data_IF_092350920947
#
_entry.id   IF_092350920947
#
_cell.length_a   1.000
_cell.length_b   1.000
_cell.length_c   1.000
_cell.angle_alpha   90.00
_cell.angle_beta   90.00
_cell.angle_gamma   90.00
#
_symmetry.space_group_name_H-M   'P 1'
#
loop_
_entity.id
_entity.type
_entity.pdbx_description
1 polymer ?
#
# COMPACT_ATOMS: atom_id res chain seq x y z
N UNK A 1 -40.55 3.04 -37.36
CA UNK A 1 -39.41 3.61 -37.03
C UNK A 1 -39.70 4.77 -35.89
N UNK A 2 -38.94 4.27 -34.69
CA UNK A 2 -38.80 5.53 -33.58
C UNK A 2 -37.78 5.24 -32.98
N UNK A 3 -36.87 5.90 -33.69
CA UNK A 3 -35.64 6.58 -33.23
C UNK A 3 -35.16 6.95 -32.40
N UNK A 4 -35.37 7.30 -31.20
CA UNK A 4 -34.54 7.47 -30.13
C UNK A 4 -33.76 6.83 -29.20
N UNK A 5 -32.63 5.60 -30.60
CA UNK A 5 -32.02 5.69 -30.31
C UNK A 5 -30.70 6.64 -30.67
N UNK A 6 -30.83 8.01 -30.31
CA UNK A 6 -29.52 8.66 -30.17
C UNK A 6 -28.79 7.68 -29.15
N UNK A 7 -27.94 6.81 -29.23
CA UNK A 7 -27.09 6.61 -28.25
C UNK A 7 -26.30 7.65 -27.93
N UNK A 8 -26.61 8.03 -26.38
CA UNK A 8 -25.72 8.96 -25.59
C UNK A 8 -23.99 9.33 -25.93
N UNK A 9 -23.46 9.64 -26.38
CA UNK A 9 -22.60 9.87 -26.65
C UNK A 9 -21.93 9.45 -25.29
N UNK A 10 -21.26 8.09 -24.70
CA UNK A 10 -20.90 8.63 -23.79
C UNK A 10 -20.39 9.51 -23.06
N UNK A 11 -21.25 9.79 -21.85
CA UNK A 11 -20.68 10.91 -20.81
C UNK A 11 -19.29 10.91 -19.89
N UNK A 12 -17.80 11.28 -20.75
CA UNK A 12 -17.11 10.90 -20.01
C UNK A 12 -16.67 12.16 -18.41
N UNK A 13 -16.83 13.26 -18.66
CA UNK A 13 -16.54 14.13 -17.30
C UNK A 13 -17.81 14.21 -16.60
N UNK A 14 -18.18 13.70 -15.51
CA UNK A 14 -19.14 13.79 -14.49
C UNK A 14 -18.69 14.79 -13.60
N UNK A 15 -19.79 15.54 -12.70
CA UNK A 15 -20.17 16.45 -11.34
C UNK A 15 -20.73 15.60 -10.66
N UNK A 16 -20.99 16.65 -9.39
CA UNK A 16 -21.60 16.09 -7.84
C UNK A 16 -22.92 15.88 -8.32
N UNK A 17 -23.53 16.41 -9.55
CA UNK A 17 -24.91 16.35 -10.17
C UNK A 17 -25.17 14.67 -10.08
N UNK A 18 -24.00 13.94 -10.79
CA UNK A 18 -24.48 12.88 -11.49
C UNK A 18 -24.52 11.88 -11.03
N UNK A 19 -24.03 12.06 -9.17
CA UNK A 19 -23.94 10.91 -8.40
C UNK A 19 -25.23 10.22 -8.67
N UNK A 20 -25.17 9.24 -8.49
CA UNK A 20 -26.75 8.13 -7.82
C UNK A 20 -26.40 7.66 -6.79
N UNK A 21 -27.14 7.64 -6.07
CA UNK A 21 -27.00 7.01 -4.17
C UNK A 21 -27.92 5.73 -4.62
N UNK A 22 -28.62 5.41 -5.18
CA UNK A 22 -29.24 4.14 -5.18
C UNK A 22 -28.32 3.20 -6.08
N UNK A 23 -27.24 3.58 -6.89
CA UNK A 23 -26.67 3.01 -7.68
C UNK A 23 -25.41 2.28 -6.33
N UNK A 24 -24.95 3.18 -5.58
CA UNK A 24 -24.63 3.28 -4.43
C UNK A 24 -24.31 2.13 -3.55
N UNK A 25 -26.05 2.37 -3.28
CA UNK A 25 -26.67 1.50 -2.50
C UNK A 25 -26.25 0.11 -2.80
N UNK A 26 -26.95 -0.20 -4.15
CA UNK A 26 -26.89 -1.69 -4.80
C UNK A 26 -25.76 -2.13 -5.06
N UNK A 27 -24.91 -1.02 -5.07
CA UNK A 27 -23.36 -1.77 -5.42
C UNK A 27 -22.60 -2.32 -3.66
N UNK A 28 -22.98 -1.63 -2.89
CA UNK A 28 -22.64 -1.56 -1.43
C UNK A 28 -23.33 -2.94 -0.57
N UNK A 29 -25.05 -3.51 -1.29
CA UNK A 29 -25.59 -4.61 -0.67
C UNK A 29 -24.83 -5.65 -0.94
N UNK A 30 -23.72 -5.63 -1.72
CA UNK A 30 -24.03 -7.24 -2.28
C UNK A 30 -22.80 -8.15 -0.74
N UNK A 31 -23.26 -9.24 -1.09
CA UNK A 31 -22.63 -10.25 -0.07
C UNK A 31 -21.43 -10.82 -0.85
N UNK A 32 -20.60 -10.90 0.03
CA UNK A 32 -19.16 -11.50 0.45
C UNK A 32 -19.52 -13.69 0.40
N UNK A 33 -19.38 -14.10 -0.16
CA UNK A 33 -19.65 -15.39 0.05
C UNK A 33 -18.04 -16.25 0.36
N UNK A 34 -17.66 -17.26 1.14
CA UNK A 34 -16.41 -17.76 1.34
C UNK A 34 -16.09 -18.37 0.26
N UNK A 35 -17.35 -19.19 -0.96
CA UNK A 35 -17.17 -20.54 -1.56
C UNK A 35 -16.36 -19.88 -2.71
N UNK A 36 -16.32 -18.27 -2.69
CA UNK A 36 -16.01 -17.30 -4.02
C UNK A 36 -14.30 -17.35 -3.43
N UNK A 37 -13.84 -17.38 -2.40
CA UNK A 37 -12.49 -17.33 -2.40
C UNK A 37 -12.16 -18.38 -1.50
N UNK A 38 -11.61 -19.60 -2.21
CA UNK A 38 -11.44 -20.96 -1.77
C UNK A 38 -10.13 -20.67 -1.13
N UNK A 39 -9.02 -19.88 -1.10
CA UNK A 39 -8.09 -19.77 -0.61
C UNK A 39 -8.03 -18.87 1.08
N UNK A 40 -9.06 -18.47 0.68
CA UNK A 40 -9.64 -18.01 2.15
C UNK A 40 -10.25 -19.10 3.63
N UNK A 41 -9.31 -18.47 4.93
CA UNK A 41 -9.83 -18.74 5.73
C UNK A 41 -10.98 -18.80 6.55
N UNK A 42 -11.94 -17.55 5.87
CA UNK A 42 -13.28 -17.17 6.65
C UNK A 42 -13.50 -15.98 5.83
N UNK A 43 -14.97 -15.62 5.59
CA UNK A 43 -15.61 -14.07 5.18
C UNK A 43 -16.19 -13.39 6.38
N UNK A 44 -15.82 -12.26 7.02
CA UNK A 44 -16.62 -11.50 7.87
C UNK A 44 -16.44 -10.09 7.50
N UNK A 45 -18.19 -9.53 7.92
CA UNK A 45 -18.92 -8.71 7.39
C UNK A 45 -18.47 -8.14 6.09
N UNK A 46 -18.30 -9.06 5.31
CA UNK A 46 -17.80 -8.74 4.14
C UNK A 46 -16.13 -8.88 3.32
N UNK A 47 -15.86 -8.95 4.55
CA UNK A 47 -14.42 -8.86 4.63
C UNK A 47 -13.61 -10.12 4.11
N UNK A 48 -12.67 -10.36 3.05
CA UNK A 48 -12.01 -11.82 2.90
C UNK A 48 -11.15 -12.00 4.01
N UNK A 49 -10.95 -12.84 4.71
CA UNK A 49 -9.83 -13.40 5.87
C UNK A 49 -8.77 -14.14 5.53
N UNK A 50 -7.83 -14.31 5.24
CA UNK A 50 -6.42 -15.14 5.07
C UNK A 50 -6.05 -15.38 6.44
N UNK A 51 -5.02 -16.59 6.36
CA UNK A 51 -4.05 -16.40 7.48
C UNK A 51 -2.51 -16.53 6.54
N UNK A 52 -2.18 -16.46 6.95
CA UNK A 52 -0.35 -16.46 6.83
C UNK A 52 0.49 -17.86 6.74
N UNK A 53 0.10 -18.56 7.68
CA UNK A 53 0.52 -19.71 7.73
C UNK A 53 0.03 -20.39 6.31
N UNK A 54 -1.50 -20.46 5.93
CA UNK A 54 -1.86 -21.22 4.95
C UNK A 54 -1.37 -20.50 3.75
N UNK A 55 -1.43 -19.26 3.17
CA UNK A 55 -0.69 -18.84 2.27
C UNK A 55 0.71 -19.15 2.38
N UNK A 56 1.53 -19.64 3.27
CA UNK A 56 2.87 -20.36 3.31
C UNK A 56 2.83 -21.15 2.19
N UNK A 57 1.95 -22.24 2.49
CA UNK A 57 1.73 -23.40 1.40
C UNK A 57 1.47 -22.77 -0.07
N UNK A 58 1.39 -22.07 -0.48
CA UNK A 58 1.59 -21.30 -2.10
C UNK A 58 2.52 -20.58 -2.38
N UNK A 59 3.55 -20.80 -1.51
CA UNK A 59 5.02 -19.92 -2.01
C UNK A 59 6.10 -21.02 -2.11
N UNK A 60 5.70 -21.44 -3.25
CA UNK A 60 6.88 -22.96 -3.52
C UNK A 60 6.76 -22.83 -5.11
N UNK A 61 6.19 -22.36 -5.78
CA UNK A 61 6.55 -22.12 -7.57
C UNK A 61 5.46 -20.99 -7.92
N UNK A 62 6.12 -20.25 -9.05
CA UNK A 62 5.22 -19.24 -10.01
C UNK A 62 3.84 -19.65 -10.14
N UNK A 63 3.40 -21.13 -9.96
CA UNK A 63 2.12 -21.44 -11.05
C UNK A 63 1.33 -21.38 -9.43
N UNK A 64 1.74 -21.67 -8.33
CA UNK A 64 0.99 -21.83 -7.16
C UNK A 64 1.36 -20.04 -6.37
N UNK A 65 2.01 -19.58 -6.61
CA UNK A 65 1.85 -18.13 -6.42
C UNK A 65 1.24 -17.41 -7.07
N UNK A 66 1.01 -17.75 -8.15
CA UNK A 66 0.18 -17.12 -9.53
C UNK A 66 -1.67 -17.33 -9.18
N UNK A 67 -1.73 -18.41 -8.53
CA UNK A 67 -3.22 -18.95 -8.33
C UNK A 67 -3.61 -17.72 -6.64
N UNK A 68 -3.01 -17.55 -6.06
CA UNK A 68 -2.96 -17.20 -4.68
C UNK A 68 -3.45 -15.56 -5.06
N UNK A 69 -2.27 -14.88 -6.13
CA UNK A 69 -1.90 -13.73 -6.85
C UNK A 69 -3.42 -13.33 -7.22
N UNK A 70 -4.01 -14.50 -8.39
CA UNK A 70 -5.01 -14.54 -9.12
C UNK A 70 -6.52 -14.10 -8.08
N UNK A 71 -6.91 -14.75 -6.40
CA UNK A 71 -7.67 -14.89 -6.34
C UNK A 71 -7.81 -13.48 -5.42
N UNK A 72 -6.38 -12.79 -5.08
CA UNK A 72 -6.23 -11.58 -3.82
C UNK A 72 -6.43 -10.19 -4.96
N UNK A 73 -5.70 -10.79 -6.38
CA UNK A 73 -6.54 -9.72 -7.59
C UNK A 73 -8.19 -9.54 -7.41
N UNK A 74 -8.68 -10.85 -7.35
CA UNK A 74 -10.32 -10.72 -7.60
C UNK A 74 -11.30 -9.99 -6.61
N UNK A 75 -10.47 -10.41 -5.34
CA UNK A 75 -11.11 -9.49 -3.96
C UNK A 75 -10.98 -8.69 -4.06
N UNK A 76 -10.12 -7.69 -5.02
CA UNK A 76 -9.44 -6.39 -4.98
C UNK A 76 -10.32 -5.74 -5.99
N UNK A 77 -10.30 -6.49 -7.21
CA UNK A 77 -11.32 -5.88 -8.35
C UNK A 77 -13.04 -5.62 -8.53
N UNK A 78 -13.27 -7.08 -8.41
CA UNK A 78 -14.56 -7.10 -8.61
C UNK A 78 -15.25 -7.94 -7.32
N UNK A 79 -14.56 -8.04 -6.26
CA UNK A 79 -14.91 -8.08 -4.95
C UNK A 79 -15.10 -7.62 -4.33
N UNK A 80 -15.32 -7.53 -2.76
CA UNK A 80 -15.40 -6.19 -1.88
C UNK A 80 -14.24 -5.56 -1.88
N UNK A 81 -13.04 -5.57 -2.47
CA UNK A 81 -12.13 -4.47 -2.35
C UNK A 81 -11.26 -4.46 -1.16
N UNK A 82 -11.39 -5.39 -0.53
CA UNK A 82 -10.84 -5.42 1.16
C UNK A 82 -10.66 -7.05 1.36
N UNK A 83 -9.01 -7.38 2.20
CA UNK A 83 -9.03 -8.45 3.08
C UNK A 83 -8.22 -8.05 3.56
N UNK A 84 -8.31 -9.31 4.70
CA UNK A 84 -6.76 -9.25 5.92
C UNK A 84 -6.44 -10.60 5.80
N UNK A 85 -4.92 -10.47 6.31
CA UNK A 85 -4.37 -11.39 6.17
C UNK A 85 -3.51 -11.70 7.81
N UNK A 86 -4.45 -12.45 8.31
CA UNK A 86 -3.84 -12.97 10.11
C UNK A 86 -2.35 -13.29 10.02
N UNK A 87 -1.82 -12.64 11.28
CA UNK A 87 -0.45 -13.49 11.33
C UNK A 87 0.72 -13.14 10.44
N UNK A 88 0.35 -12.44 9.71
CA UNK A 88 1.46 -11.94 8.72
C UNK A 88 2.66 -11.30 8.85
N UNK A 89 2.75 -11.04 10.43
CA UNK A 89 4.38 -10.78 10.74
C UNK A 89 3.77 -10.91 12.49
N UNK A 90 5.34 -11.50 12.50
CA UNK A 90 5.75 -12.16 14.29
C UNK A 90 5.95 -10.93 14.74
N UNK A 91 5.42 -11.65 16.01
CA UNK A 91 5.63 -9.87 17.55
C UNK A 91 7.01 -9.13 17.44
N UNK A 92 8.10 -10.21 17.09
CA UNK A 92 9.05 -9.78 17.43
C UNK A 92 10.03 -8.63 16.31
N UNK A 93 9.00 -8.59 15.00
CA UNK A 93 9.71 -7.90 14.07
C UNK A 93 8.53 -6.62 14.66
N UNK A 94 7.30 -6.89 15.01
CA UNK A 94 6.74 -5.74 14.95
C UNK A 94 6.91 -5.08 16.36
N UNK A 95 7.20 -5.19 17.33
CA UNK A 95 7.91 -4.80 18.74
C UNK A 95 9.74 -4.30 18.20
N UNK A 96 10.24 -4.75 17.71
CA UNK A 96 11.38 -4.14 17.34
C UNK A 96 11.09 -2.32 16.24
N UNK A 97 10.23 -2.89 15.43
CA UNK A 97 9.82 -1.20 14.62
C UNK A 97 9.07 -0.50 15.53
N UNK A 98 8.35 -0.85 16.56
CA UNK A 98 7.88 0.12 17.54
C UNK A 98 8.78 0.58 18.69
N UNK A 99 10.06 -0.04 18.77
CA UNK A 99 10.85 0.58 19.66
C UNK A 99 11.40 1.37 18.68
N UNK A 100 11.22 1.27 17.54
CA UNK A 100 11.99 2.75 16.42
C UNK A 100 11.26 3.73 16.69
N UNK A 101 10.03 3.35 16.17
CA UNK A 101 8.76 4.63 16.26
C UNK A 101 8.57 5.18 17.49
N UNK A 102 9.03 4.83 18.68
CA UNK A 102 9.04 5.39 20.17
C UNK A 102 10.00 6.45 19.54
N UNK A 103 11.61 6.28 19.26
CA UNK A 103 12.88 6.79 19.51
C UNK A 103 12.22 8.36 18.45
N UNK A 104 11.95 8.02 17.40
CA UNK A 104 11.15 8.89 16.50
C UNK A 104 10.44 9.79 16.85
N UNK A 105 9.21 9.32 17.35
CA UNK A 105 8.57 10.58 18.34
C UNK A 105 9.43 11.31 18.94
N UNK A 106 10.02 10.82 19.72
CA UNK A 106 10.81 11.16 20.78
C UNK A 106 11.77 12.13 20.38
N UNK A 107 12.26 12.30 19.03
CA UNK A 107 12.92 13.03 18.36
C UNK A 107 12.32 14.12 17.99
N UNK A 108 10.97 13.76 17.53
CA UNK A 108 9.90 14.80 16.39
C UNK A 108 8.97 15.55 17.25
N UNK A 109 8.83 15.38 18.55
CA UNK A 109 7.76 16.30 19.22
C UNK A 109 7.95 17.45 19.20
N UNK A 110 8.63 18.65 19.19
CA UNK A 110 9.14 19.66 18.99
C UNK A 110 8.60 20.18 17.38
N UNK A 111 8.47 18.84 16.49
CA UNK A 111 8.79 19.74 15.19
C UNK A 111 7.49 19.60 14.12
N UNK A 112 6.16 18.77 14.76
CA UNK A 112 5.37 18.36 13.94
C UNK A 112 4.54 19.05 13.09
N UNK A 113 4.89 19.67 11.94
CA UNK A 113 3.36 20.45 11.15
C UNK A 113 2.86 19.10 10.62
N UNK A 114 1.42 18.94 10.65
CA UNK A 114 0.51 18.03 10.65
C UNK A 114 -0.48 18.21 9.95
N UNK A 115 -0.80 18.32 8.53
CA UNK A 115 -2.43 18.87 8.11
C UNK A 115 -3.18 17.90 8.41
N UNK A 116 -3.11 16.46 8.57
CA UNK A 116 -3.54 15.39 8.20
C UNK A 116 -4.12 14.31 9.67
N UNK A 117 -3.01 14.81 11.00
CA UNK A 117 -3.87 14.73 12.48
C UNK A 117 -4.40 15.48 12.70
N UNK A 118 -6.10 15.03 12.96
CA UNK A 118 -6.75 15.43 13.98
C UNK A 118 -6.43 15.35 15.50
N UNK A 119 -6.13 16.70 16.29
CA UNK A 119 -6.24 16.39 17.79
C UNK A 119 -5.07 16.12 18.22
N UNK A 120 -5.13 15.05 19.06
CA UNK A 120 -3.99 14.42 19.94
C UNK A 120 -3.16 13.47 19.45
N UNK A 121 -4.02 12.90 17.96
CA UNK A 121 -2.73 11.93 17.18
C UNK A 121 -1.45 11.79 16.97
N UNK A 122 -0.56 11.28 16.46
CA UNK A 122 0.40 11.41 16.09
C UNK A 122 0.53 10.52 15.00
N UNK A 123 0.69 11.54 13.97
CA UNK A 123 2.30 10.86 12.93
C UNK A 123 2.98 10.84 12.76
N UNK A 124 3.91 9.47 12.20
CA UNK A 124 4.95 9.53 11.49
C UNK A 124 5.11 9.63 10.19
N UNK A 125 5.48 11.00 9.84
CA UNK A 125 5.86 10.16 8.10
C UNK A 125 7.25 10.14 7.62
N UNK A 126 7.26 9.16 6.29
CA UNK A 126 7.90 8.83 5.95
C UNK A 126 8.94 7.72 6.87
N UNK A 127 7.75 6.80 7.66
CA UNK A 127 8.40 5.75 8.73
C UNK A 127 9.49 4.88 7.78
N UNK A 128 8.92 4.68 6.88
CA UNK A 128 9.97 3.52 5.51
C UNK A 128 10.72 4.13 5.56
N UNK A 129 11.94 5.22 5.02
CA UNK A 129 13.28 5.82 5.39
C UNK A 129 13.65 6.38 6.52
N UNK A 130 12.63 5.98 7.42
CA UNK A 130 13.45 6.43 8.80
C UNK A 130 14.10 5.34 9.48
N UNK A 131 12.82 4.29 9.64
CA UNK A 131 13.42 3.20 9.78
C UNK A 131 14.52 2.39 9.35
N UNK A 132 14.34 2.62 8.15
CA UNK A 132 15.64 2.16 7.03
C UNK A 132 17.42 2.66 7.67
N UNK A 133 17.45 3.80 8.00
CA UNK A 133 18.18 5.01 8.43
C UNK A 133 18.63 4.74 10.04
N UNK A 134 17.64 4.64 10.38
CA UNK A 134 17.82 4.09 12.05
C UNK A 134 18.15 2.77 12.47
N UNK A 135 17.77 1.64 11.89
CA UNK A 135 17.90 0.34 12.33
C UNK A 135 18.04 -0.41 10.54
N UNK A 136 18.86 -0.70 10.06
CA UNK A 136 19.10 -1.44 8.59
C UNK A 136 18.53 -2.75 8.79
N UNK A 137 18.79 -3.32 9.84
CA UNK A 137 18.35 -4.64 10.04
C UNK A 137 16.73 -5.14 10.53
N UNK A 138 16.16 -4.04 11.03
CA UNK A 138 14.62 -3.88 11.94
C UNK A 138 14.27 -4.13 10.11
N UNK A 139 14.64 -2.82 9.28
CA UNK A 139 13.82 -2.57 8.03
C UNK A 139 14.01 -3.83 7.43
N UNK A 140 15.19 -4.63 6.99
CA UNK A 140 15.11 -5.69 6.55
C UNK A 140 14.34 -6.93 6.77
N UNK A 141 14.89 -7.46 7.89
CA UNK A 141 13.78 -8.06 8.72
C UNK A 141 12.14 -7.73 8.51
N UNK A 142 11.48 -6.56 8.64
CA UNK A 142 9.91 -5.94 8.21
C UNK A 142 10.20 -6.11 6.50
N UNK A 143 11.16 -6.14 6.15
CA UNK A 143 10.07 -5.82 4.14
C UNK A 143 10.80 -7.19 3.50
N UNK A 144 11.28 -8.27 4.49
CA UNK A 144 11.94 -9.17 3.82
C UNK A 144 10.49 -10.56 3.94
N UNK A 145 9.48 -9.93 3.68
CA UNK A 145 7.78 -10.62 4.05
C UNK A 145 7.64 -11.27 2.43
N UNK A 146 7.87 -12.80 1.97
CA UNK A 146 7.15 -13.13 0.83
C UNK A 146 5.45 -12.73 1.14
N UNK A 147 4.60 -12.60 1.62
CA UNK A 147 3.12 -12.75 1.33
C UNK A 147 3.15 -11.02 1.19
N UNK A 148 4.06 -10.21 1.71
CA UNK A 148 4.09 -9.19 1.41
C UNK A 148 4.11 -8.58 0.33
N UNK A 149 5.53 -9.41 -0.44
CA UNK A 149 5.53 -9.13 -1.88
C UNK A 149 4.33 -9.71 -2.88
N UNK A 150 3.70 -11.11 -2.52
CA UNK A 150 2.64 -11.24 -3.01
C UNK A 150 1.43 -10.55 -3.46
N UNK A 151 1.11 -9.97 -2.35
CA UNK A 151 -0.23 -9.39 -2.12
C UNK A 151 0.04 -7.75 -2.95
N UNK A 152 1.31 -7.29 -2.86
CA UNK A 152 1.79 -6.49 -3.29
C UNK A 152 1.98 -6.45 -5.27
N UNK A 153 2.15 -7.71 -5.61
CA UNK A 153 2.41 -8.28 -7.06
C UNK A 153 0.93 -8.04 -7.64
N UNK A 154 -0.14 -8.99 -6.83
CA UNK A 154 -1.50 -8.97 -6.80
C UNK A 154 -2.51 -8.12 -7.65
N UNK A 155 -1.77 -7.13 -6.83
CA UNK A 155 -2.53 -5.41 -7.56
C UNK A 155 -1.94 -4.96 -8.61
N UNK A 156 -0.41 -4.42 -7.82
CA UNK A 156 0.65 -3.57 -8.60
C UNK A 156 1.59 -3.70 -9.97
N UNK A 157 1.29 -5.18 -9.95
CA UNK A 157 2.42 -6.43 -10.52
C UNK A 157 3.98 -6.26 -10.17
N UNK A 158 5.15 -7.13 -10.81
CA UNK A 158 6.53 -6.57 -9.90
C UNK A 158 6.96 -5.58 -10.03
N UNK A 159 8.19 -5.06 -9.44
CA UNK A 159 8.67 -4.02 -9.08
C UNK A 159 7.85 -2.89 -8.31
N UNK A 160 7.06 -2.87 -7.40
CA UNK A 160 6.46 -2.06 -7.05
C UNK A 160 6.79 -1.25 -6.03
N UNK A 161 6.67 0.31 -5.98
CA UNK A 161 7.48 0.92 -4.78
C UNK A 161 6.50 1.01 -3.81
N UNK A 162 6.96 1.24 -2.19
CA UNK A 162 6.47 1.19 -1.30
C UNK A 162 7.12 2.42 -0.44
N UNK A 163 5.73 3.34 0.08
CA UNK A 163 6.36 3.89 1.37
C UNK A 163 5.43 3.70 2.59
N UNK A 164 5.76 4.32 3.44
CA UNK A 164 4.57 3.82 4.72
C UNK A 164 4.79 4.77 5.78
N UNK A 165 3.70 5.50 6.30
CA UNK A 165 3.62 6.06 7.82
C UNK A 165 2.48 5.37 8.51
N UNK A 166 3.29 5.77 9.96
CA UNK A 166 2.55 5.40 11.48
C UNK A 166 1.31 6.30 11.61
N UNK A 167 0.52 5.43 12.15
CA UNK A 167 -1.09 6.50 12.77
C UNK A 167 -1.06 5.93 14.34
N UNK A 168 -0.64 6.72 15.12
CA UNK A 168 -0.59 6.72 16.35
C UNK A 168 -2.05 6.88 17.24
N UNK A 169 -3.19 6.51 17.15
CA UNK A 169 -4.48 6.82 17.49
C UNK A 169 -4.67 6.91 19.04
N UNK A 170 -5.16 8.04 19.52
CA UNK A 170 -4.66 7.94 20.92
C UNK A 170 -5.74 7.86 21.56
N UNK A 171 -6.11 7.29 23.33
CA UNK A 171 -7.31 7.10 23.63
C UNK A 171 -8.42 8.83 23.06
N UNK A 172 -9.62 8.77 23.18
CA UNK A 172 -10.19 9.82 23.12
C UNK A 172 -9.92 10.43 21.27
N UNK A 173 -9.37 9.44 20.58
CA UNK A 173 -9.11 9.66 19.12
C UNK A 173 -10.49 9.88 18.35
N UNK A 174 -10.88 11.11 17.77
CA UNK A 174 -12.16 10.59 16.71
C UNK A 174 -12.11 10.32 15.31
N UNK A 175 -13.42 9.60 15.18
CA UNK A 175 -13.72 8.69 13.70
C UNK A 175 -12.89 9.96 12.87
N UNK A 176 -12.63 9.43 11.76
CA UNK A 176 -12.30 10.29 10.18
C UNK A 176 -13.28 10.39 9.36
N UNK A 177 -13.27 11.35 8.56
CA UNK A 177 -14.25 11.29 7.51
C UNK A 177 -14.04 10.44 6.95
N UNK A 178 -15.03 9.70 6.11
CA UNK A 178 -14.50 8.43 5.53
C UNK A 178 -13.83 9.52 3.74
N UNK A 179 -13.37 8.37 3.29
CA UNK A 179 -12.33 9.43 2.16
C UNK A 179 -12.21 8.14 1.21
N UNK A 180 -11.78 8.27 -0.45
CA UNK A 180 -10.65 7.27 -1.02
C UNK A 180 -9.11 7.91 -0.82
N UNK A 181 -8.28 6.69 -1.15
CA UNK A 181 -6.59 7.01 -0.52
C UNK A 181 -6.46 7.95 -2.12
N UNK A 182 -5.35 8.25 -2.60
CA UNK A 182 -4.15 8.26 -3.30
C UNK A 182 -5.00 9.57 -4.42
N UNK A 183 -4.12 10.41 -5.36
CA UNK A 183 -4.08 11.51 -5.80
C UNK A 183 -5.58 11.80 -6.48
N UNK A 184 -6.60 11.53 -6.52
CA UNK A 184 -7.56 12.11 -6.36
C UNK A 184 -8.66 12.06 -5.51
N UNK A 185 -8.45 11.33 -4.08
CA UNK A 185 -8.88 11.19 -3.17
C UNK A 185 -8.60 12.26 -2.64
N UNK A 186 -7.66 12.96 -2.77
CA UNK A 186 -7.36 14.33 -1.90
C UNK A 186 -7.89 15.85 -2.76
N UNK A 187 -8.64 15.79 -3.88
CA UNK A 187 -8.71 16.60 -4.55
C UNK A 187 -9.87 17.33 -3.98
N UNK A 188 -10.41 18.67 -4.67
CA UNK A 188 -11.71 19.15 -4.83
C UNK A 188 -12.84 18.68 -5.80
N UNK A 189 -14.34 18.21 -5.72
CA UNK A 189 -15.04 18.44 -6.88
C UNK A 189 -14.49 18.90 -8.20
N UNK A 190 -14.25 20.41 -7.94
CA UNK A 190 -14.33 21.34 -9.15
C UNK A 190 -13.05 20.93 -9.98
N UNK A 191 -11.61 19.89 -9.28
CA UNK A 191 -10.47 19.55 -9.90
C UNK A 191 -10.85 18.28 -10.55
N UNK A 192 -11.67 17.46 -9.91
CA UNK A 192 -12.14 15.90 -10.23
C UNK A 192 -12.76 16.01 -11.54
N UNK A 193 -14.37 17.39 -11.22
CA UNK A 193 -14.47 17.34 -12.83
C UNK A 193 -13.73 17.50 -14.27
N UNK A 194 -12.88 17.84 -14.18
CA UNK A 194 -11.92 17.76 -15.13
C UNK A 194 -11.26 16.71 -15.59
N UNK A 195 -10.90 15.74 -14.96
CA UNK A 195 -10.65 14.43 -14.99
C UNK A 195 -11.80 13.25 -15.70
N UNK A 196 -11.56 12.58 -17.34
CA UNK A 196 -12.49 11.57 -17.68
C UNK A 196 -12.41 10.50 -16.44
N UNK A 197 -13.49 10.13 -16.82
CA UNK A 197 -13.83 8.65 -16.03
C UNK A 197 -12.90 7.66 -16.04
N UNK A 198 -12.65 7.34 -17.35
CA UNK A 198 -11.18 6.72 -17.20
C UNK A 198 -9.68 6.70 -16.77
N UNK A 199 -9.67 8.45 -15.72
CA UNK A 199 -9.02 8.76 -14.88
C UNK A 199 -8.85 8.30 -13.51
N UNK A 200 -10.00 8.25 -13.66
CA UNK A 200 -10.33 7.77 -12.27
C UNK A 200 -10.63 6.46 -11.93
N UNK A 201 -11.00 5.75 -12.75
CA UNK A 201 -10.70 4.23 -12.99
C UNK A 201 -9.15 4.00 -12.94
N UNK A 202 -8.71 4.58 -13.48
CA UNK A 202 -7.28 4.43 -13.91
C UNK A 202 -6.32 4.57 -12.52
N UNK A 203 -7.09 5.92 -11.20
CA UNK A 203 -6.47 5.74 -10.42
C UNK A 203 -6.39 4.56 -9.13
N UNK A 204 -7.03 4.06 -9.30
CA UNK A 204 -7.42 3.08 -8.02
C UNK A 204 -6.29 1.45 -8.99
N UNK A 205 -5.73 1.77 -9.78
CA UNK A 205 -4.98 0.63 -10.16
C UNK A 205 -3.43 0.54 -10.29
N UNK A 206 -3.21 2.24 -9.66
CA UNK A 206 -1.96 2.77 -9.67
C UNK A 206 -1.10 2.45 -8.33
N UNK A 207 -2.42 1.91 -7.25
CA UNK A 207 -1.64 1.80 -5.76
C UNK A 207 -2.38 0.71 -5.52
N UNK A 208 -1.93 -0.17 -4.09
CA UNK A 208 -2.83 -0.97 -3.36
C UNK A 208 -2.56 -0.02 -1.65
N UNK A 209 -3.85 0.22 -1.07
CA UNK A 209 -3.30 0.50 0.31
C UNK A 209 -3.24 -0.90 1.21
N UNK A 210 -2.51 -0.83 2.60
CA UNK A 210 -2.20 -1.65 3.40
C UNK A 210 -2.04 -0.89 4.58
N UNK A 211 -2.80 -1.40 5.69
CA UNK A 211 -2.29 -1.27 6.91
C UNK A 211 -2.14 -2.39 7.80
N UNK A 212 -1.02 -2.27 8.37
CA UNK A 212 0.02 -3.36 9.89
C UNK A 212 -0.84 -3.00 11.10
N UNK A 213 -1.27 -3.72 11.70
CA UNK A 213 -1.45 -3.35 12.83
C UNK A 213 -0.23 -3.67 13.97
N UNK A 214 0.24 -2.97 14.35
CA UNK A 214 1.37 -2.89 15.43
C UNK A 214 1.17 -2.77 16.93
N UNK A 215 0.12 -2.69 17.21
CA UNK A 215 -1.10 -3.34 18.22
C UNK A 215 -2.27 -4.03 17.90
N UNK A 216 -2.59 -4.72 18.94
CA UNK A 216 -4.37 -5.01 19.05
C UNK A 216 -4.45 -3.77 18.91
N UNK A 217 -5.94 -4.40 17.57
CA UNK A 217 -6.94 -3.31 17.43
C UNK A 217 -8.33 -4.21 17.54
N UNK A 218 -8.74 -4.51 18.83
CA UNK A 218 -10.09 -4.56 19.37
C UNK A 218 -11.24 -3.13 18.83
N UNK A 219 -12.22 -3.26 18.65
CA UNK A 219 -13.30 -2.46 18.03
C UNK A 219 -13.27 -1.32 18.62
N UNK A 220 -13.26 -1.40 19.95
CA UNK A 220 -13.23 0.10 20.75
C UNK A 220 -12.13 0.68 20.59
N UNK A 221 -10.92 0.09 20.16
CA UNK A 221 -10.14 1.23 19.55
C UNK A 221 -9.48 1.82 18.35
N UNK A 222 -10.88 1.59 17.54
CA UNK A 222 -10.99 2.12 16.17
C UNK A 222 -10.24 1.59 15.43
N UNK A 223 -9.90 0.46 14.98
CA UNK A 223 -9.56 -0.10 13.74
C UNK A 223 -10.41 0.35 12.34
N UNK A 224 -9.69 0.14 11.66
CA UNK A 224 -9.96 0.51 10.02
C UNK A 224 -11.57 0.28 9.96
N UNK A 225 -12.13 1.68 9.62
CA UNK A 225 -13.80 1.18 9.42
C UNK A 225 -13.62 1.30 7.96
N UNK A 226 -14.30 0.35 6.97
CA UNK A 226 -14.03 0.08 5.34
C UNK A 226 -15.51 0.26 4.90
N UNK A 227 -15.92 0.34 3.67
CA UNK A 227 -17.33 0.18 3.03
C UNK A 227 -16.79 -0.72 1.90
N UNK A 228 -17.23 -2.28 1.93
CA UNK A 228 -16.62 -2.96 1.10
C UNK A 228 -17.64 -2.77 -0.39
N UNK A 229 -17.28 -3.27 -1.60
CA UNK A 229 -17.63 -2.83 -2.64
C UNK A 229 -17.64 -1.45 -3.45
N UNK A 230 -17.48 -0.34 -2.28
CA UNK A 230 -17.67 1.02 -2.66
C UNK A 230 -16.64 1.20 -3.68
N UNK A 231 -15.50 0.72 -3.76
CA UNK A 231 -14.34 1.22 -5.11
C UNK A 231 -15.17 0.35 -6.57
N UNK A 232 -16.31 -0.23 -6.62
CA UNK A 232 -17.02 -0.23 -7.66
C UNK A 232 -17.77 0.80 -8.17
N UNK A 233 -18.10 2.15 -7.48
CA UNK A 233 -18.71 3.07 -7.87
C UNK A 233 -17.86 4.14 -8.28
N UNK A 234 -18.26 3.78 -9.87
CA UNK A 234 -17.29 5.18 -10.46
C UNK A 234 -16.85 6.03 -10.18
N UNK A 235 -18.00 7.58 -9.82
CA UNK A 235 -18.03 8.68 -9.14
C UNK A 235 -17.97 8.46 -7.72
N UNK A 236 -17.66 7.44 -7.19
CA UNK A 236 -16.74 8.10 -5.66
C UNK A 236 -16.12 9.00 -5.32
N UNK A 237 -15.26 9.29 -6.49
CA UNK A 237 -14.59 10.50 -5.82
C UNK A 237 -14.63 11.81 -5.60
N UNK A 238 -16.42 11.88 -6.14
CA UNK A 238 -16.93 12.88 -6.09
C UNK A 238 -17.86 13.11 -4.83
N UNK A 239 -17.88 11.89 -3.88
CA UNK A 239 -18.88 11.97 -3.53
C UNK A 239 -19.18 12.56 -1.55
N UNK A 240 -17.61 12.12 -0.74
CA UNK A 240 -16.99 12.13 0.24
C UNK A 240 -17.40 13.71 0.90
N UNK A 241 -17.78 14.45 -0.06
CA UNK A 241 -18.48 16.08 0.09
C UNK A 241 -19.43 16.19 0.93
N UNK A 242 -20.48 14.92 0.83
CA UNK A 242 -22.11 15.09 1.07
C UNK A 242 -22.03 14.47 2.21
N UNK A 243 -22.89 15.07 3.14
CA UNK A 243 -23.60 14.76 4.56
C UNK A 243 -24.00 13.59 4.60
N UNK A 244 -25.15 12.98 3.27
CA UNK A 244 -26.26 12.06 3.14
C UNK A 244 -25.22 11.03 2.89
N UNK A 245 -23.91 11.22 2.41
CA UNK A 245 -23.06 10.10 1.80
C UNK A 245 -22.25 9.72 3.39
N UNK A 246 -22.05 10.32 4.43
CA UNK A 246 -21.30 10.28 5.39
C UNK A 246 -22.50 9.74 6.44
N UNK A 247 -23.59 10.07 6.35
CA UNK A 247 -24.87 9.63 7.08
C UNK A 247 -24.65 7.49 6.21
N UNK A 248 -24.52 7.40 5.23
CA UNK A 248 -24.67 6.32 4.66
C UNK A 248 -23.51 5.84 4.97
N UNK A 249 -22.13 5.91 4.86
CA UNK A 249 -21.62 4.98 5.71
C UNK A 249 -20.97 4.31 7.03
N UNK A 250 -21.56 5.96 7.51
CA UNK A 250 -21.65 5.41 9.03
C UNK A 250 -22.45 3.89 9.42
N UNK A 251 -23.82 4.42 8.31
CA UNK A 251 -24.86 3.11 8.44
C UNK A 251 -23.95 1.62 8.05
N UNK A 252 -23.38 1.67 7.18
CA UNK A 252 -23.37 0.77 5.91
C UNK A 252 -21.84 0.08 6.06
N UNK A 253 -20.72 0.96 6.52
CA UNK A 253 -19.07 0.72 6.77
C UNK A 253 -19.33 -0.26 7.73
N UNK A 254 -17.98 -0.95 8.11
CA UNK A 254 -17.69 -2.02 8.41
C UNK A 254 -16.11 -2.37 9.42
N UNK A 255 -16.01 -2.39 10.74
CA UNK A 255 -14.88 -3.14 11.06
C UNK A 255 -14.87 -4.16 11.28
N UNK A 256 -13.46 -4.60 11.23
CA UNK A 256 -12.57 -6.49 11.84
C UNK A 256 -11.98 -5.94 13.04
N UNK A 257 -12.14 -6.80 13.99
CA UNK A 257 -10.68 -6.96 14.64
C UNK A 257 -9.23 -7.18 14.65
N UNK A 258 -8.67 -6.82 14.39
CA UNK A 258 -7.12 -7.42 13.98
C UNK A 258 -5.86 -7.66 15.63
N UNK A 259 -5.36 -8.53 15.39
CA UNK A 259 -4.35 -8.48 16.40
C UNK A 259 -3.09 -8.24 15.97
N UNK A 260 -2.41 -7.58 17.11
CA UNK A 260 -1.08 -7.25 16.69
C UNK A 260 -0.28 -8.17 15.33
N UNK A 261 0.39 -7.81 14.62
CA UNK A 261 1.03 -8.36 13.26
C UNK A 261 0.01 -8.58 12.20
N UNK A 262 -1.17 -8.97 12.07
CA UNK A 262 -1.93 -8.72 11.21
C UNK A 262 -1.86 -7.70 10.18
N UNK A 263 -2.14 -7.79 8.46
CA UNK A 263 -2.40 -6.75 8.00
C UNK A 263 -3.63 -6.84 7.12
N UNK A 264 -4.40 -5.29 7.22
CA UNK A 264 -5.59 -5.38 6.08
C UNK A 264 -4.63 -4.90 4.69
N UNK A 265 -5.62 -4.84 3.75
CA UNK A 265 -5.09 -4.32 1.97
C UNK A 265 -6.41 -4.28 1.69
N UNK A 266 -6.63 -3.09 0.85
CA UNK A 266 -7.83 -2.76 -0.18
C UNK A 266 -7.40 -1.76 -0.82
N UNK A 267 -8.64 -2.29 -2.52
CA UNK A 267 -8.20 -1.29 -3.37
C UNK A 267 -8.26 0.24 -2.76
N UNK A 268 -7.43 1.24 -3.26
CA UNK A 268 -7.61 2.66 -3.12
C UNK A 268 -9.25 3.53 -3.33
N UNK A 269 -9.85 2.69 -3.68
CA UNK A 269 -10.67 3.64 -4.08
C UNK A 269 -11.91 2.96 -2.97
N UNK A 270 -12.18 2.03 -2.30
CA UNK A 270 -12.81 1.38 -1.05
C UNK A 270 -13.34 2.87 0.00
N UNK A 271 -14.43 3.07 -0.01
CA UNK A 271 -14.19 3.94 0.87
C UNK A 271 -14.13 3.47 2.73
N UNK A 272 -13.22 4.55 3.44
CA UNK A 272 -12.31 4.00 4.63
C UNK A 272 -12.48 5.01 5.14
N UNK A 273 -11.87 4.89 6.44
CA UNK A 273 -11.78 5.76 7.91
C UNK A 273 -11.18 5.48 8.69
N UNK A 274 -10.48 6.17 9.84
CA UNK A 274 -9.77 5.70 11.12
C UNK A 274 -11.44 5.21 11.57
N UNK A 275 -11.23 4.41 12.59
CA UNK A 275 -12.11 4.16 14.00
C UNK A 275 -11.65 5.36 14.67
N UNK A 276 -13.12 5.65 15.51
CA UNK A 276 -12.75 6.40 16.78
C UNK A 276 -12.02 5.65 17.84
N UNK A 277 -10.94 6.09 18.44
CA UNK A 277 -10.58 5.28 20.42
C UNK A 277 -11.30 5.28 21.32
N UNK A 278 -12.23 4.98 21.76
CA UNK A 278 -13.17 5.16 22.58
C UNK A 278 -12.44 4.64 24.12
N UNK A 279 -11.45 4.56 23.94
CA UNK A 279 -10.40 3.75 25.03
C UNK A 279 -10.11 4.95 26.02
N UNK A 280 -9.20 4.72 27.53
CA UNK A 280 -8.55 5.55 27.94
C UNK A 280 -7.46 5.00 28.46
N UNK A 281 -6.81 4.13 27.90
CA UNK A 281 -5.74 4.02 28.22
C UNK A 281 -4.69 3.29 27.46
N UNK A 282 -5.33 2.40 25.91
CA UNK A 282 -4.88 1.81 24.95
C UNK A 282 -4.46 3.07 23.79
N UNK A 283 -3.15 3.14 23.47
CA UNK A 283 -2.56 3.44 22.19
C UNK A 283 -2.92 2.84 21.10
N UNK A 284 -3.28 2.88 19.58
CA UNK A 284 -3.73 2.10 18.69
C UNK A 284 -3.01 2.64 17.73
N UNK A 285 -1.95 1.38 17.00
CA UNK A 285 -0.83 1.59 16.22
C UNK A 285 -0.71 1.14 14.82
N UNK A 286 -0.61 1.73 13.97
CA UNK A 286 -0.97 1.43 12.51
C UNK A 286 0.08 2.13 11.59
N UNK A 287 1.00 0.92 11.34
CA UNK A 287 2.07 1.06 10.16
C UNK A 287 1.52 1.22 8.75
N UNK A 288 0.61 2.25 7.92
CA UNK A 288 -0.17 2.45 6.58
C UNK A 288 1.18 2.08 5.85
N UNK A 289 0.68 1.35 4.37
CA UNK A 289 1.78 1.19 3.68
C UNK A 289 0.96 1.72 2.37
N UNK A 290 1.47 2.78 1.66
CA UNK A 290 0.86 3.02 0.19
C UNK A 290 2.04 1.88 -0.90
N UNK A 291 1.46 0.99 -1.35
CA UNK A 291 2.20 0.05 -2.65
C UNK A 291 1.60 0.70 -3.92
N UNK A 292 2.77 1.16 -4.61
CA UNK A 292 2.44 1.78 -5.63
C UNK A 292 2.80 0.98 -6.95
N UNK A 293 2.51 1.01 -8.26
CA UNK A 293 2.32 0.05 -9.45
C UNK A 293 4.15 1.52 -9.61
N UNK A 294 4.99 0.78 -10.53
CA UNK A 294 5.81 1.44 -10.97
C UNK A 294 5.97 2.12 -11.90
N UNK A 295 4.35 2.27 -12.38
CA UNK A 295 4.17 3.02 -13.57
C UNK A 295 3.19 4.25 -12.59
N UNK A 296 2.85 4.34 -11.28
CA UNK A 296 2.49 5.34 -10.21
C UNK A 296 3.02 6.07 -9.78
N UNK A 297 2.50 7.53 -9.19
CA UNK A 297 3.47 7.96 -8.49
C UNK A 297 3.02 7.85 -6.61
N UNK A 298 3.61 7.63 -6.49
CA UNK A 298 3.53 7.71 -4.94
C UNK A 298 3.29 9.38 -3.74
N UNK A 299 2.82 9.00 -3.21
CA UNK A 299 2.21 10.47 -2.28
C UNK A 299 3.73 10.85 -1.95
N UNK A 300 4.03 10.29 -1.21
CA UNK A 300 5.22 10.47 -0.59
C UNK A 300 6.68 10.40 -1.67
N UNK A 301 8.01 11.38 -1.27
CA UNK A 301 8.90 11.11 -2.00
C UNK A 301 9.96 10.08 -1.08
N UNK A 302 10.64 8.86 -1.40
CA UNK A 302 11.66 7.97 -1.39
C UNK A 302 13.04 8.42 -1.76
N UNK A 303 14.05 8.49 -0.64
CA UNK A 303 15.75 8.70 -1.32
C UNK A 303 16.04 7.30 -1.09
N UNK A 304 16.00 6.34 -2.20
CA UNK A 304 16.41 5.05 -2.66
C UNK A 304 18.08 4.66 -2.56
N UNK A 305 18.40 6.09 -2.86
CA UNK A 305 19.95 6.00 -2.96
C UNK A 305 20.02 5.97 -1.30
N UNK A 306 20.01 6.73 -0.59
CA UNK A 306 20.27 7.00 0.26
C UNK A 306 20.07 5.46 1.10
N UNK A 307 18.62 5.21 1.01
CA UNK A 307 18.60 3.91 1.84
C UNK A 307 19.16 2.86 1.34
N UNK A 308 19.33 2.39 -0.26
CA UNK A 308 20.51 1.38 -0.50
C UNK A 308 21.53 1.55 -0.10
N UNK A 309 21.76 2.42 -0.10
CA UNK A 309 23.75 2.43 0.13
C UNK A 309 23.72 2.50 1.86
N UNK A 310 22.91 2.84 2.43
CA UNK A 310 22.87 2.71 4.42
C UNK A 310 22.47 1.12 4.64
N UNK A 311 21.56 0.49 3.79
CA UNK A 311 21.46 -1.29 4.39
C UNK A 311 21.88 -2.32 3.43
N UNK A 312 22.95 -1.61 2.70
CA UNK A 312 23.67 -2.49 1.55
C UNK A 312 24.51 -3.13 2.21
N UNK A 313 25.46 -2.87 3.60
CA UNK A 313 26.55 -3.61 4.02
C UNK A 313 25.56 -4.81 4.57
N UNK A 314 24.97 -4.57 5.43
CA UNK A 314 23.86 -5.42 6.09
C UNK A 314 22.98 -6.94 5.06
N UNK A 315 23.14 -6.13 3.86
CA UNK A 315 22.00 -6.91 3.07
C UNK A 315 23.30 -8.12 2.26
N UNK A 316 24.68 -7.34 2.21
CA UNK A 316 25.90 -8.21 2.31
C UNK A 316 26.38 -9.64 3.08
N UNK A 317 26.02 -9.39 4.68
CA UNK A 317 26.07 -9.39 5.80
C UNK A 317 25.14 -11.49 6.11
N UNK A 318 24.38 -10.48 5.33
CA UNK A 318 22.91 -11.00 5.42
C UNK A 318 22.92 -12.35 4.14
N UNK A 319 23.42 -12.32 3.39
CA UNK A 319 23.92 -12.84 2.10
C UNK A 319 24.82 -13.98 2.54
N UNK A 320 26.05 -13.46 2.93
CA UNK A 320 27.30 -13.61 3.21
C UNK A 320 27.35 -14.96 4.55
N UNK A 321 26.66 -14.63 5.61
CA UNK A 321 26.13 -15.89 6.70
C UNK A 321 24.95 -16.55 6.51
N UNK A 322 24.55 -16.55 4.95
CA UNK A 322 23.20 -17.42 5.12
C UNK A 322 22.10 -17.12 6.08
N UNK A 323 21.76 -15.75 6.90
CA UNK A 323 20.80 -15.94 7.76
C UNK A 323 19.23 -15.34 6.93
N UNK A 324 19.85 -14.92 5.72
CA UNK A 324 18.17 -15.00 4.98
C UNK A 324 18.53 -15.83 3.33
N UNK A 325 17.61 -15.98 3.16
CA UNK A 325 17.67 -16.56 1.90
C UNK A 325 17.82 -15.24 0.56
N UNK A 326 18.51 -15.90 -0.77
CA UNK A 326 18.45 -14.58 -1.58
C UNK A 326 16.67 -14.18 -1.86
N UNK A 327 15.86 -14.94 -2.14
CA UNK A 327 14.45 -14.51 -2.10
C UNK A 327 14.19 -13.62 -1.26
N UNK A 328 14.40 -14.08 -0.12
CA UNK A 328 14.02 -13.25 0.98
C UNK A 328 14.59 -11.46 1.15
N UNK A 329 15.65 -11.67 0.50
CA UNK A 329 16.88 -10.38 -0.02
C UNK A 329 16.20 -9.74 -0.80
N UNK A 330 15.83 -10.48 -2.00
CA UNK A 330 14.63 -10.06 -2.91
C UNK A 330 13.47 -9.11 -2.62
N UNK A 331 12.81 -9.44 -2.02
CA UNK A 331 12.08 -8.97 -1.37
C UNK A 331 11.91 -7.50 -0.95
N UNK A 332 13.37 -7.28 -0.19
CA UNK A 332 13.49 -6.43 0.74
C UNK A 332 14.04 -5.34 -0.55
N UNK A 333 14.88 -5.54 -1.46
CA UNK A 333 15.09 -5.31 -2.64
C UNK A 333 13.68 -4.36 -4.04
N UNK A 334 13.01 -5.48 -4.05
CA UNK A 334 11.56 -4.54 -4.25
C UNK A 334 11.21 -3.47 -3.45
N UNK A 335 11.52 -3.61 -2.15
CA UNK A 335 10.84 -2.41 -2.09
C UNK A 335 11.76 -1.20 -1.77
N UNK A 336 13.12 -1.19 -1.38
CA UNK A 336 14.08 -0.26 -0.88
C UNK A 336 15.11 0.42 -2.14
N UNK A 337 14.62 -0.14 -3.67
CA UNK A 337 15.24 0.13 -4.91
C UNK A 337 14.12 1.20 -5.61
N UNK A 338 14.75 1.96 -6.38
CA UNK A 338 13.70 1.92 -7.70
C UNK A 338 13.86 0.95 -9.02
N UNK A 339 12.86 -0.20 -8.46
CA UNK A 339 12.91 -1.31 -9.54
C UNK A 339 12.41 -0.88 -11.37
N UNK A 340 12.11 0.56 -11.27
CA UNK A 340 11.58 0.65 -12.83
C UNK A 340 12.61 1.28 -13.49
N UNK A 341 12.92 1.15 -14.98
CA UNK A 341 13.96 1.41 -15.90
C UNK A 341 14.19 2.69 -16.34
N UNK A 342 12.25 3.05 -16.08
CA UNK A 342 12.39 4.55 -16.95
C UNK A 342 11.73 5.44 -15.71
N UNK A 343 11.69 6.66 -15.71
CA UNK A 343 13.16 7.67 -16.89
C UNK A 343 14.23 7.39 -16.56
N UNK A 344 14.95 7.36 -17.96
CA UNK A 344 16.58 7.04 -18.46
C UNK A 344 16.93 8.29 -19.58
N UNK A 345 17.87 8.90 -19.46
CA UNK A 345 18.46 9.66 -21.04
C UNK A 345 18.36 8.56 -21.85
N UNK A 346 17.70 8.35 -23.25
CA UNK A 346 18.08 7.70 -23.94
C UNK A 346 19.09 8.35 -25.10
N UNK A 347 19.65 9.37 -24.80
CA UNK A 347 20.51 9.80 -25.53
C UNK A 347 22.35 9.32 -24.78
N UNK A 348 21.91 8.44 -23.87
CA UNK A 348 23.19 8.39 -22.77
C UNK A 348 22.79 7.11 -22.61
N UNK A 349 21.72 6.34 -22.38
CA UNK A 349 21.75 5.12 -22.37
C UNK A 349 22.17 4.41 -23.44
N UNK A 350 23.04 3.74 -23.57
CA UNK A 350 23.70 3.30 -24.41
C UNK A 350 23.21 1.76 -24.58
N UNK A 351 22.73 1.27 -23.36
CA UNK A 351 22.36 -0.63 -23.41
C UNK A 351 22.26 -1.14 -24.36
N UNK A 352 23.43 -1.91 -25.03
CA UNK A 352 23.88 -2.57 -26.38
C UNK A 352 23.45 -4.55 -26.31
N UNK A 353 23.56 -4.33 -25.15
CA UNK A 353 22.74 -5.55 -24.88
C UNK A 353 21.56 -6.50 -24.61
N UNK A 354 21.17 -6.28 -25.34
CA UNK A 354 20.28 -7.09 -26.00
C UNK A 354 18.23 -6.81 -25.94
N UNK A 355 18.59 -5.95 -24.31
CA UNK A 355 17.44 -5.88 -23.73
C UNK A 355 16.80 -4.28 -24.22
N UNK A 356 15.22 -4.06 -24.41
CA UNK A 356 14.56 -2.87 -24.90
C UNK A 356 14.72 -1.68 -23.54
N UNK A 357 15.19 -1.80 -22.52
CA UNK A 357 15.44 -1.23 -21.40
C UNK A 357 17.03 -1.06 -20.75
N UNK A 358 17.02 0.08 -20.53
CA UNK A 358 17.96 0.19 -19.32
C UNK A 358 18.21 -1.01 -18.26
N UNK A 359 19.64 -1.17 -17.54
CA UNK A 359 19.44 -1.31 -15.85
C UNK A 359 18.87 -0.91 -15.10
N UNK A 360 17.72 -1.17 -14.55
CA UNK A 360 16.80 -1.08 -12.82
C UNK A 360 18.09 -0.37 -11.86
N UNK A 361 17.75 0.08 -10.83
CA UNK A 361 18.61 0.10 -9.60
C UNK A 361 18.36 -1.17 -8.58
N UNK A 362 16.97 -1.94 -8.79
CA UNK A 362 17.15 -3.06 -8.36
C UNK A 362 18.14 -4.35 -9.39
N UNK A 363 17.82 -3.88 -10.75
CA UNK A 363 18.70 -5.25 -11.07
C UNK A 363 20.20 -4.68 -10.43
N UNK A 364 21.13 -3.59 -10.77
CA UNK A 364 22.25 -3.28 -10.39
C UNK A 364 22.83 -3.99 -9.13
N UNK A 365 21.68 -3.71 -8.28
CA UNK A 365 21.79 -3.67 -6.76
C UNK A 365 21.73 -5.26 -6.34
N UNK A 366 21.09 -5.94 -6.95
CA UNK A 366 21.28 -7.36 -6.80
C UNK A 366 22.16 -8.15 -7.68
N UNK A 367 22.79 -7.62 -8.65
CA UNK A 367 24.05 -7.73 -9.11
C UNK A 367 25.03 -7.71 -8.14
N UNK A 368 25.22 -6.27 -7.50
CA UNK A 368 26.35 -6.07 -6.48
C UNK A 368 26.54 -6.70 -5.57
N UNK A 369 25.24 -7.57 -5.20
CA UNK A 369 25.13 -8.33 -4.15
C UNK A 369 25.98 -9.31 -4.43
N UNK A 370 25.40 -10.26 -5.27
CA UNK A 370 26.00 -11.56 -6.13
C UNK A 370 27.36 -11.70 -6.31
N UNK A 371 28.00 -10.38 -6.66
CA UNK A 371 29.18 -10.27 -7.33
C UNK A 371 30.44 -10.15 -5.80
N UNK A 372 29.26 -10.05 -4.80
CA UNK A 372 30.02 -9.41 -3.42
C UNK A 372 31.20 -8.08 -3.40
N UNK A 373 30.32 -7.01 -4.13
CA UNK A 373 31.00 -5.58 -4.06
C UNK A 373 30.87 -5.24 -2.85
N UNK A 374 31.92 -4.45 -2.42
CA UNK A 374 32.44 -3.22 -1.29
C UNK A 374 31.17 -2.45 -1.35
N UNK A 375 31.29 -1.72 -0.57
CA UNK A 375 30.19 -0.88 -0.55
C UNK A 375 30.52 0.56 -1.20
N UNK A 376 31.56 0.84 -1.53
CA UNK A 376 32.18 1.74 -2.45
C UNK A 376 32.26 1.84 -3.79
N UNK A 377 32.24 0.48 -4.22
CA UNK A 377 32.28 -0.04 -5.15
C UNK A 377 30.66 0.02 -5.97
N UNK A 378 29.88 -0.75 -4.78
CA UNK A 378 28.53 -0.44 -5.49
C UNK A 378 28.32 1.04 -5.07
N UNK A 379 28.38 2.06 -4.07
CA UNK A 379 27.72 3.28 -4.27
C UNK A 379 28.73 4.24 -5.64
N UNK A 380 29.63 3.85 -5.97
CA UNK A 380 30.28 4.50 -7.36
C UNK A 380 29.40 4.13 -8.72
N UNK A 381 28.88 2.62 -8.57
CA UNK A 381 28.20 2.19 -9.83
C UNK A 381 26.71 2.78 -10.00
N UNK A 382 26.14 2.72 -8.44
CA UNK A 382 24.86 3.04 -8.49
C UNK A 382 24.57 5.03 -8.45
N UNK A 383 25.87 5.43 -8.56
CA UNK A 383 26.17 7.17 -8.75
C UNK A 383 26.33 7.26 -10.40
N UNK A 384 26.86 6.17 -11.25
CA UNK A 384 27.11 6.55 -12.37
C UNK A 384 25.74 5.81 -13.15
N UNK A 385 24.98 4.97 -12.55
CA UNK A 385 23.75 4.95 -13.31
C UNK A 385 22.71 5.89 -12.93
N UNK A 386 22.88 6.25 -11.88
CA UNK A 386 22.01 8.31 -11.68
C UNK A 386 22.34 9.07 -12.60
N UNK A 387 23.53 9.54 -12.82
CA UNK A 387 24.40 10.54 -13.66
C UNK A 387 23.96 9.54 -14.88
N UNK A 388 23.44 8.86 -15.67
CA UNK A 388 23.60 8.14 -17.06
C UNK A 388 21.79 8.25 -17.10
N UNK A 389 20.77 8.02 -15.79
CA UNK A 389 19.48 8.29 -16.16
C UNK A 389 19.26 10.12 -15.98
N UNK A 390 19.49 11.11 -15.58
CA UNK A 390 19.40 12.13 -15.32
C UNK A 390 20.11 13.01 -15.81
N UNK A 391 21.52 12.94 -16.31
CA UNK A 391 22.14 14.03 -16.97
C UNK A 391 21.40 14.20 -18.25
N UNK A 392 21.37 15.63 -17.86
CA UNK A 392 21.09 16.84 -19.77
C UNK A 392 21.88 18.09 -19.41
#
# INVERSE_FOLDING_TARGET
MTRETVKTRQKVYFSESDIDYDDLTEICSQKTLQEDYSLSDSVSNNVVIYDANHLKSFIVNELKERILKTELHQVLENGPGVFVVRNLYEGEVIDQSNTIFEKIVEREIDTSNDHFASGTNIRIWNSFQKVALENADAFINYYSNDILKLVAESWCGPNSQMTAQVNIVRPGGEMQKPHRDYHLGFQENKVLEKFPISSHRLSRYLTLQGGIAHTDMPLETGPTVVLPYSQQYDLGYLTWRDEAFGDFFNKNAVQIQMNKGDGIFFNPAVFHAAGANTTNDFHRIGNLLQISSPFGKPIERIDYIKIINHIYPSLLEHLNKKTLSEKLIDNVLICATDGYAFPTNLDHDKNSDSKLQGMSMYELTKQSLLDSLSLEKFSLKLSELQHMRHAG
#
